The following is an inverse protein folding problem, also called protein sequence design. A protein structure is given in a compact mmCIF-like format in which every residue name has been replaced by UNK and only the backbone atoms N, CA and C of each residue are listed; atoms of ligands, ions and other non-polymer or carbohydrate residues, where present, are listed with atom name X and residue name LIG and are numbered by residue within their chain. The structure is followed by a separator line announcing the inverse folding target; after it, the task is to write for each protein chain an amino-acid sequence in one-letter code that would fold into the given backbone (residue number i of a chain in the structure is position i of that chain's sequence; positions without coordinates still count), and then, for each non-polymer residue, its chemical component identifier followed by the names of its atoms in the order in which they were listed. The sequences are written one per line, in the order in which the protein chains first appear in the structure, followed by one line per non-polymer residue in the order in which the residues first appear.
data_IF_825920832574
#
_entry.id   IF_825920832574
#
_cell.length_a   1.000
_cell.length_b   1.000
_cell.length_c   1.000
_cell.angle_alpha   90.00
_cell.angle_beta   90.00
_cell.angle_gamma   90.00
#
_symmetry.space_group_name_H-M   'P 1'
#
loop_
_entity.id
_entity.type
_entity.pdbx_description
1 polymer ?
#
# COMPACT_ATOMS: atom_id res chain seq x y z
N UNK A 1 -5.02 -3.23 -17.66
CA UNK A 1 -3.65 -3.19 -17.20
C UNK A 1 -2.88 -2.98 -17.94
N UNK A 2 -2.90 -2.43 -19.35
CA UNK A 2 -2.04 -2.10 -20.75
C UNK A 2 -1.93 -0.54 -19.95
N UNK A 3 -2.66 0.49 -19.55
CA UNK A 3 -2.36 1.87 -19.50
C UNK A 3 -1.54 1.90 -17.86
N UNK A 4 -2.36 0.76 -16.88
CA UNK A 4 -0.86 0.55 -15.41
C UNK A 4 0.31 0.20 -16.11
N UNK A 5 0.59 -0.83 -17.31
CA UNK A 5 1.95 -0.99 -17.67
C UNK A 5 2.68 0.08 -18.10
N UNK A 6 2.01 0.96 -18.97
CA UNK A 6 2.36 1.74 -20.36
C UNK A 6 2.89 3.38 -19.10
N UNK A 7 2.13 3.42 -17.51
CA UNK A 7 2.24 4.21 -17.18
C UNK A 7 3.76 3.61 -16.20
N UNK A 8 3.88 2.36 -15.63
CA UNK A 8 5.18 2.38 -15.33
C UNK A 8 5.89 2.40 -15.90
N UNK A 9 6.22 1.89 -16.73
CA UNK A 9 7.47 2.34 -17.94
C UNK A 9 7.67 3.36 -18.21
N UNK A 10 6.71 4.39 -18.56
CA UNK A 10 6.91 5.83 -18.52
C UNK A 10 8.11 6.61 -17.37
N UNK A 11 7.17 5.93 -16.09
CA UNK A 11 7.78 6.73 -14.77
C UNK A 11 9.02 5.92 -14.25
N UNK A 12 9.34 4.63 -14.68
CA UNK A 12 9.99 3.90 -13.72
C UNK A 12 11.66 4.11 -15.27
N UNK A 13 12.53 4.15 -14.88
CA UNK A 13 13.38 3.72 -16.15
C UNK A 13 14.17 2.52 -15.61
N UNK A 14 14.32 2.05 -14.76
CA UNK A 14 14.49 0.05 -13.89
C UNK A 14 13.35 -0.59 -14.56
N UNK A 15 13.74 -1.01 -15.04
CA UNK A 15 12.68 -2.59 -15.62
C UNK A 15 12.91 -3.78 -15.00
N UNK A 16 13.87 -3.94 -14.26
CA UNK A 16 13.86 -5.20 -13.20
C UNK A 16 14.18 -4.76 -11.54
N UNK A 17 13.89 -5.76 -10.48
CA UNK A 17 14.57 -5.23 -9.03
C UNK A 17 15.84 -4.93 -8.90
N UNK A 18 16.91 -6.02 -9.83
CA UNK A 18 18.48 -5.38 -10.17
C UNK A 18 18.86 -4.19 -10.65
N UNK A 19 18.00 -3.58 -11.05
CA UNK A 19 18.49 -2.25 -11.54
C UNK A 19 18.01 -0.79 -10.37
N UNK A 20 17.58 -1.52 -9.10
CA UNK A 20 17.24 -0.15 -8.55
C UNK A 20 18.61 0.10 -7.44
N UNK A 21 18.60 1.30 -6.79
CA UNK A 21 19.56 1.79 -6.03
C UNK A 21 19.36 1.32 -4.65
N UNK A 22 18.06 1.53 -4.23
CA UNK A 22 17.52 1.20 -3.20
C UNK A 22 16.61 -0.33 -3.11
N UNK A 23 17.01 -1.32 -2.56
CA UNK A 23 16.27 -2.42 -2.57
C UNK A 23 14.71 -2.26 -1.92
N UNK A 24 13.67 -2.82 -3.37
CA UNK A 24 12.14 -2.61 -2.91
C UNK A 24 11.89 -3.70 -3.01
N UNK A 25 10.17 -4.33 -2.03
CA UNK A 25 9.66 -5.23 -2.24
C UNK A 25 8.60 -5.15 -2.52
N UNK A 26 7.58 -5.15 -3.25
CA UNK A 26 6.60 -5.18 -4.16
C UNK A 26 5.48 -6.32 -3.42
N UNK A 27 4.18 -6.11 -2.98
CA UNK A 27 3.17 -7.01 -2.46
C UNK A 27 2.14 -6.92 -3.83
N UNK A 28 1.50 -8.27 -3.95
CA UNK A 28 0.31 -8.57 -4.49
C UNK A 28 -0.56 -9.68 -4.20
N UNK A 29 -1.72 -9.92 -4.04
CA UNK A 29 -2.56 -10.90 -3.79
C UNK A 29 -2.96 -12.06 -4.42
N UNK A 30 -2.54 -13.14 -4.74
CA UNK A 30 -3.36 -14.22 -5.85
C UNK A 30 -4.84 -14.45 -4.76
N UNK A 31 -5.96 -14.52 -5.77
CA UNK A 31 -7.06 -14.59 -5.66
C UNK A 31 -7.50 -16.11 -5.23
N UNK A 32 -6.66 -16.64 -6.16
CA UNK A 32 -7.02 -18.53 -6.01
C UNK A 32 -6.82 -18.94 -5.02
N UNK A 33 -5.51 -18.84 -4.46
CA UNK A 33 -4.97 -19.13 -3.23
C UNK A 33 -5.03 -18.37 -1.65
N UNK A 34 -5.54 -17.29 -1.81
CA UNK A 34 -5.56 -15.97 -1.05
C UNK A 34 -4.34 -15.97 -0.48
N UNK A 35 -3.10 -15.98 -0.88
CA UNK A 35 -1.73 -15.59 -0.04
C UNK A 35 -1.37 -14.32 -0.94
N UNK A 36 -0.81 -13.33 -0.21
CA UNK A 36 -0.11 -12.49 -0.39
C UNK A 36 1.43 -13.18 -1.25
N UNK A 37 1.77 -12.48 -2.31
CA UNK A 37 2.98 -12.45 -2.84
C UNK A 37 3.61 -11.70 -3.02
N UNK A 38 4.85 -11.95 -2.61
CA UNK A 38 6.21 -11.28 -2.28
C UNK A 38 7.31 -10.71 -3.50
N UNK A 39 7.49 -10.16 -4.14
CA UNK A 39 8.45 -9.67 -5.45
C UNK A 39 9.45 -8.93 -4.58
N UNK A 40 10.74 -9.40 -4.74
CA UNK A 40 12.12 -9.04 -4.53
C UNK A 40 13.14 -8.80 -6.11
N UNK A 41 12.53 -9.72 -6.81
CA UNK A 41 13.36 -9.55 -8.05
C UNK A 41 12.48 -9.99 -9.35
N UNK A 42 13.21 -10.13 -10.59
CA UNK A 42 12.22 -9.83 -11.95
C UNK A 42 12.26 -8.67 -12.07
N UNK A 43 10.81 -9.11 -12.70
CA UNK A 43 10.19 -7.63 -13.84
C UNK A 43 9.73 -6.74 -12.60
N UNK A 44 10.06 -5.67 -12.20
CA UNK A 44 9.44 -4.64 -11.58
C UNK A 44 8.39 -3.83 -12.38
N UNK A 45 8.27 -3.80 -13.68
CA UNK A 45 6.78 -3.57 -14.30
C UNK A 45 5.68 -4.65 -14.14
N UNK A 46 6.08 -6.03 -14.03
CA UNK A 46 4.88 -7.11 -13.83
C UNK A 46 4.59 -6.97 -11.95
N UNK A 47 5.35 -6.58 -11.05
CA UNK A 47 5.42 -6.77 -9.96
C UNK A 47 4.23 -5.37 -9.71
N UNK A 48 4.56 -4.37 -10.46
CA UNK A 48 3.92 -3.23 -10.23
C UNK A 48 2.43 -2.99 -10.85
N UNK A 49 1.96 -3.80 -11.71
CA UNK A 49 0.79 -4.11 -12.58
C UNK A 49 0.33 -4.42 -11.72
N UNK A 50 1.09 -5.82 -11.33
CA UNK A 50 0.26 -6.64 -10.39
C UNK A 50 -0.61 -5.65 -8.79
N UNK A 51 0.61 -5.54 -8.62
CA UNK A 51 0.53 -4.63 -6.98
C UNK A 51 -0.77 -3.36 -7.08
N UNK A 52 -1.31 -2.64 -8.65
CA UNK A 52 -1.98 -1.83 -9.04
C UNK A 52 -3.24 -2.39 -9.10
N UNK A 53 -3.44 -3.37 -9.28
CA UNK A 53 -4.62 -4.33 -10.16
C UNK A 53 -5.72 -4.03 -9.10
N UNK A 54 -6.35 -3.00 -8.86
CA UNK A 54 -7.06 -2.54 -7.64
C UNK A 54 -8.82 -3.58 -7.82
N UNK A 55 -8.87 -4.74 -7.26
CA UNK A 55 -10.59 -5.13 -7.29
C UNK A 55 -11.36 -4.53 -7.65
N UNK A 56 -12.34 -4.62 -8.51
CA UNK A 56 -13.32 -3.36 -8.71
C UNK A 56 -13.50 -2.58 -9.79
N UNK A 57 -12.03 -1.58 -10.00
CA UNK A 57 -11.68 -0.89 -10.87
C UNK A 57 -10.33 -1.35 -11.97
N UNK A 58 -9.68 -2.61 -11.42
CA UNK A 58 -8.45 -3.03 -12.90
C UNK A 58 -8.78 -4.25 -12.70
N UNK A 59 -8.93 -4.56 -14.03
CA UNK A 59 -8.73 -6.36 -13.94
C UNK A 59 -8.02 -6.87 -13.30
N UNK A 60 -7.64 -8.00 -13.03
CA UNK A 60 -7.32 -8.56 -12.77
C UNK A 60 -5.74 -9.22 -13.62
N UNK A 61 -4.63 -9.40 -13.40
CA UNK A 61 -3.32 -10.19 -14.06
C UNK A 61 -3.79 -11.66 -13.67
N UNK A 62 -3.45 -12.41 -15.03
CA UNK A 62 -3.01 -13.84 -15.03
C UNK A 62 -1.65 -14.60 -15.17
N UNK A 63 -0.98 -15.11 -14.13
CA UNK A 63 0.43 -15.33 -14.44
C UNK A 63 0.22 -17.41 -13.65
N UNK A 64 1.44 -18.01 -14.35
CA UNK A 64 1.34 -19.12 -13.72
C UNK A 64 -0.01 -19.93 -12.85
N UNK A 65 -1.05 -19.81 -13.62
CA UNK A 65 -2.27 -20.25 -13.07
C UNK A 65 -2.55 -19.05 -11.49
N UNK A 66 -2.31 -18.24 -11.39
CA UNK A 66 -3.04 -17.10 -10.40
C UNK A 66 -3.61 -16.01 -10.69
N UNK A 67 -4.16 -15.78 -10.29
CA UNK A 67 -5.45 -14.31 -10.07
C UNK A 67 -4.62 -13.50 -9.64
N UNK A 68 -3.69 -12.47 -9.58
CA UNK A 68 -3.10 -11.33 -9.23
C UNK A 68 -3.88 -10.16 -9.02
N UNK A 69 -4.33 -9.78 -8.02
CA UNK A 69 -4.33 -8.32 -7.51
C UNK A 69 -3.93 -7.33 -6.60
N UNK A 70 -4.23 -6.48 -6.54
CA UNK A 70 -3.19 -5.32 -5.93
C UNK A 70 -3.50 -5.75 -4.49
N UNK A 71 -1.78 -5.65 -3.75
CA UNK A 71 -1.65 -6.33 -2.28
C UNK A 71 -2.16 -5.70 -0.91
N UNK A 72 -3.34 -4.78 -1.27
CA UNK A 72 -3.79 -4.25 0.02
C UNK A 72 -4.99 -5.14 0.25
N UNK A 73 -5.63 -6.28 -0.62
CA UNK A 73 -6.44 -7.23 -0.10
C UNK A 73 -5.85 -8.06 1.05
N UNK A 74 -4.42 -8.51 0.80
CA UNK A 74 -4.16 -9.32 1.70
C UNK A 74 -3.07 -8.84 2.88
N UNK A 75 -2.63 -7.78 2.58
CA UNK A 75 -1.18 -7.30 2.89
C UNK A 75 -1.22 -5.52 2.89
N UNK A 76 -1.97 -5.00 3.46
CA UNK A 76 -2.47 -3.68 3.17
C UNK A 76 -1.31 -2.68 3.92
N UNK A 77 -0.60 -3.11 4.83
CA UNK A 77 0.72 -2.40 5.12
C UNK A 77 1.91 -3.57 5.10
N UNK A 78 2.57 -3.57 3.96
CA UNK A 78 3.85 -4.60 4.20
C UNK A 78 4.57 -4.80 4.80
N UNK A 79 4.73 -4.84 5.89
CA UNK A 79 5.50 -4.25 7.34
C UNK A 79 6.15 -6.02 7.50
N UNK A 80 5.27 -7.49 7.73
CA UNK A 80 6.18 -8.21 7.85
C UNK A 80 6.88 -8.96 6.91
N UNK A 81 7.32 -8.47 5.29
CA UNK A 81 7.84 -8.47 5.21
C UNK A 81 9.53 -8.13 5.19
N UNK A 82 9.68 -7.03 5.98
CA UNK A 82 10.70 -6.50 6.30
C UNK A 82 11.08 -7.13 7.99
N UNK A 83 10.24 -7.54 8.17
CA UNK A 83 11.11 -8.09 10.05
C UNK A 83 12.15 -8.47 10.12
N UNK A 84 12.86 -9.42 9.07
CA UNK A 84 14.46 -10.19 9.11
C UNK A 84 15.08 -9.54 8.26
N UNK A 85 14.88 -8.71 7.39
CA UNK A 85 15.64 -7.57 6.91
C UNK A 85 16.16 -5.94 7.00
N UNK A 86 15.71 -5.49 8.19
CA UNK A 86 15.73 -4.10 8.35
C UNK A 86 15.58 -3.94 10.27
N UNK A 87 16.49 -3.61 11.20
CA UNK A 87 16.48 -3.52 12.16
C UNK A 87 15.40 -2.23 12.81
N UNK A 88 15.25 -1.17 11.71
CA UNK A 88 13.95 -0.69 12.36
C UNK A 88 13.00 -0.17 11.07
N UNK A 89 11.41 -0.44 11.74
CA UNK A 89 10.18 -0.52 10.50
C UNK A 89 9.68 0.27 10.66
N UNK A 90 9.73 1.79 9.61
CA UNK A 90 8.67 3.07 9.60
C UNK A 90 8.17 2.43 8.71
N UNK A 91 6.25 2.25 9.09
CA UNK A 91 5.36 2.21 8.41
C UNK A 91 4.34 3.39 8.40
N UNK A 92 3.93 3.92 6.91
CA UNK A 92 3.26 4.82 6.58
C UNK A 92 1.58 4.36 5.90
N UNK A 93 0.88 4.31 6.96
CA UNK A 93 -0.23 4.31 7.17
C UNK A 93 -1.15 5.50 6.10
N UNK A 94 -1.74 5.06 4.87
CA UNK A 94 -2.69 5.69 4.26
C UNK A 94 -4.35 5.19 4.32
N UNK A 95 -4.82 3.87 5.42
CA UNK A 95 -6.12 4.05 5.41
C UNK A 95 -6.62 5.09 5.86
N UNK A 96 -7.83 4.79 5.11
CA UNK A 96 -8.99 6.13 6.01
C UNK A 96 -9.66 5.83 7.00
N UNK A 97 -9.64 6.57 7.57
CA UNK A 97 -10.68 6.28 9.26
C UNK A 97 -12.04 6.05 8.49
N UNK A 98 -12.26 5.20 9.45
CA UNK A 98 -13.95 4.48 9.63
C UNK A 98 -14.91 6.23 9.53
N UNK A 99 -14.93 6.59 10.48
CA UNK A 99 -15.50 7.63 11.55
C UNK A 99 -15.84 8.85 10.80
N UNK A 100 -14.58 9.08 9.17
CA UNK A 100 -15.37 10.14 8.75
C UNK A 100 -16.22 9.56 7.14
N UNK A 101 -16.20 7.96 6.77
CA UNK A 101 -16.78 8.17 5.65
C UNK A 101 -18.29 8.22 6.17
N UNK A 102 -19.25 8.75 4.98
CA UNK A 102 -21.08 8.59 4.89
C UNK A 102 -21.02 6.83 5.03
N UNK A 103 -22.43 6.87 5.31
CA UNK A 103 -23.18 6.01 5.96
C UNK A 103 -23.80 5.68 4.63
N UNK A 104 -23.24 4.54 3.80
CA UNK A 104 -23.82 3.28 2.87
C UNK A 104 -25.21 3.49 2.21
N UNK A 105 -25.32 4.03 1.43
CA UNK A 105 -26.93 3.91 0.77
C UNK A 105 -27.56 2.94 -0.31
N UNK A 106 -26.77 1.75 -0.73
CA UNK A 106 -26.87 1.33 -1.42
C UNK A 106 -26.23 -0.04 -1.19
N UNK A 107 -26.40 -1.65 -1.99
CA UNK A 107 -25.73 -2.27 -1.45
C UNK A 107 -24.05 -2.69 -1.94
N UNK A 108 -23.88 -1.88 -3.16
CA UNK A 108 -22.60 -1.66 -3.49
C UNK A 108 -21.51 -0.89 -2.38
N UNK A 109 -21.68 0.40 -1.60
CA UNK A 109 -21.34 1.10 -0.84
C UNK A 109 -21.70 0.13 0.44
N UNK A 110 -22.36 -0.43 0.81
CA UNK A 110 -22.25 -1.95 2.14
C UNK A 110 -21.21 -2.60 1.82
N UNK A 111 -20.77 -3.08 0.60
CA UNK A 111 -20.40 -4.26 0.13
C UNK A 111 -18.43 -3.50 0.21
N UNK A 112 -18.79 -2.56 0.02
CA UNK A 112 -17.12 -1.67 -0.06
C UNK A 112 -17.22 -1.55 1.20
N UNK A 113 -17.76 -0.99 2.23
CA UNK A 113 -17.53 -0.49 3.47
C UNK A 113 -17.39 -1.82 4.34
N UNK A 114 -18.10 -3.19 4.19
CA UNK A 114 -17.58 -4.65 4.74
C UNK A 114 -16.29 -4.79 4.65
N UNK A 115 -15.26 -4.92 3.10
CA UNK A 115 -14.17 -4.48 3.02
C UNK A 115 -13.14 -3.54 3.75
N UNK A 116 -13.51 -2.44 3.81
CA UNK A 116 -12.86 -1.34 4.29
C UNK A 116 -13.04 -1.74 5.58
N UNK A 117 -13.89 -2.08 6.72
CA UNK A 117 -13.39 -2.57 7.61
C UNK A 117 -12.73 -3.68 8.02
N UNK A 118 -12.67 -5.14 7.53
CA UNK A 118 -11.64 -6.29 6.97
C UNK A 118 -10.41 -5.35 6.75
N UNK A 119 -10.46 -4.63 6.17
CA UNK A 119 -9.08 -4.14 5.78
C UNK A 119 -8.40 -3.25 7.25
N UNK A 120 -8.90 -2.40 7.43
CA UNK A 120 -8.41 -2.08 8.83
C UNK A 120 -8.50 -2.52 10.03
N UNK A 121 -9.11 -3.72 9.84
CA UNK A 121 -8.85 -4.40 10.86
C UNK A 121 -7.59 -5.15 11.02
N UNK A 122 -7.25 -5.26 9.85
CA UNK A 122 -6.28 -6.43 9.06
C UNK A 122 -4.85 -5.57 9.36
N UNK A 123 -5.27 -4.11 8.93
CA UNK A 123 -4.17 -3.19 8.90
C UNK A 123 -3.55 -2.86 10.34
N UNK A 124 -4.80 -2.57 11.43
CA UNK A 124 -4.51 -2.61 12.73
C UNK A 124 -3.32 -3.88 13.35
N UNK A 125 -3.33 -5.19 13.05
CA UNK A 125 -2.65 -6.05 13.62
C UNK A 125 -1.25 -5.76 12.63
N UNK A 126 -1.02 -5.50 11.60
CA UNK A 126 -0.01 -5.46 10.32
C UNK A 126 0.81 -4.11 11.32
N UNK A 127 0.00 -3.14 11.61
CA UNK A 127 1.11 -1.95 12.52
C UNK A 127 1.51 -2.01 13.57
N UNK A 128 0.86 -3.15 13.93
CA UNK A 128 1.70 -3.20 15.48
C UNK A 128 2.82 -4.14 15.36
N UNK A 129 3.40 -4.61 14.34
CA UNK A 129 4.67 -4.94 13.83
C UNK A 129 5.62 -4.13 13.48
N UNK A 130 5.10 -2.82 12.82
CA UNK A 130 6.48 -1.57 12.66
C UNK A 130 6.65 -0.85 14.17
N UNK A 131 8.00 -0.29 14.54
CA UNK A 131 8.97 0.00 15.27
C UNK A 131 8.52 1.77 15.18
N UNK A 132 8.00 2.15 14.08
CA UNK A 132 7.20 3.55 13.97
C UNK A 132 6.10 3.65 13.19
N UNK A 133 5.13 4.32 13.37
CA UNK A 133 3.77 4.62 12.32
C UNK A 133 3.63 6.04 12.09
N UNK A 134 3.38 6.32 10.70
CA UNK A 134 2.92 7.83 10.32
C UNK A 134 2.03 7.59 9.83
N UNK A 135 0.73 8.42 10.30
CA UNK A 135 -0.68 8.68 9.30
C UNK A 135 -0.79 9.60 9.14
N UNK A 136 -1.03 9.81 7.70
CA UNK A 136 -1.41 11.50 7.17
C UNK A 136 -2.57 11.37 7.62
N UNK A 137 -3.23 12.72 8.16
CA UNK A 137 -4.90 12.98 7.47
C UNK A 137 -4.85 13.55 6.53
N UNK A 138 -6.29 13.16 5.40
CA UNK A 138 -6.21 13.57 4.38
C UNK A 138 -7.84 14.20 4.31
N UNK A 139 -8.01 14.91 5.19
CA UNK A 139 -9.67 15.24 5.64
C UNK A 139 -10.28 14.55 4.40
N UNK A 140 -11.37 13.75 4.61
CA UNK A 140 -11.89 12.91 4.17
C UNK A 140 -11.81 12.62 2.57
N UNK A 141 -10.87 13.17 1.75
CA UNK A 141 -10.44 12.95 0.68
C UNK A 141 -10.86 11.42 0.35
N UNK A 142 -11.81 10.75 -0.99
CA UNK A 142 -11.64 9.65 -1.55
C UNK A 142 -10.06 9.08 -2.15
N UNK A 143 -9.55 8.08 -2.21
CA UNK A 143 -8.30 7.39 -2.80
C UNK A 143 -8.43 8.21 -4.30
N UNK A 144 -9.61 7.97 -4.71
CA UNK A 144 -9.34 8.14 -6.12
C UNK A 144 -9.60 9.51 -7.01
N UNK A 145 -9.29 10.56 -5.90
CA UNK A 145 -9.65 11.99 -5.93
C UNK A 145 -8.47 12.58 -6.79
N UNK A 146 -7.55 11.90 -7.83
CA UNK A 146 -6.69 12.09 -8.50
C UNK A 146 -6.50 13.79 -8.92
N UNK A 147 -8.04 15.04 -8.43
CA UNK A 147 -8.03 16.12 -9.19
C UNK A 147 -7.45 16.92 -7.77
N UNK A 148 -7.08 15.77 -6.88
CA UNK A 148 -6.55 16.58 -5.28
C UNK A 148 -5.37 16.51 -5.06
N UNK A 149 -4.32 15.47 -5.50
CA UNK A 149 -3.20 15.13 -5.40
C UNK A 149 -2.17 16.13 -4.72
N UNK A 150 -2.33 17.45 -4.68
CA UNK A 150 -1.62 18.14 -4.17
C UNK A 150 -1.83 17.93 -2.11
N UNK A 151 -3.21 18.19 -2.23
CA UNK A 151 -3.60 17.82 -1.01
C UNK A 151 -3.20 16.40 0.01
N UNK A 152 -3.16 15.48 -0.42
CA UNK A 152 -2.44 14.59 -0.52
C UNK A 152 -1.12 14.27 0.17
N UNK A 153 -0.16 15.04 -0.78
CA UNK A 153 0.99 15.34 -0.83
C UNK A 153 1.42 16.03 0.29
N UNK A 154 0.75 17.44 0.71
CA UNK A 154 0.82 18.58 2.08
C UNK A 154 0.30 17.25 3.19
N UNK A 155 -0.51 16.61 2.97
CA UNK A 155 -0.91 15.86 4.25
C UNK A 155 -0.06 14.60 4.60
N UNK A 156 0.99 14.48 3.93
CA UNK A 156 1.93 13.40 3.79
C UNK A 156 3.18 13.93 4.48
N UNK A 157 3.56 15.47 4.05
CA UNK A 157 4.91 16.47 4.38
C UNK A 157 4.53 16.46 5.53
N UNK A 158 3.25 17.39 5.95
CA UNK A 158 2.33 17.36 7.40
C UNK A 158 2.49 16.29 8.42
N UNK A 159 2.37 15.20 8.06
CA UNK A 159 2.50 14.21 9.19
C UNK A 159 4.29 13.78 9.52
N UNK A 160 4.74 13.59 8.27
CA UNK A 160 6.28 13.60 8.71
C UNK A 160 7.30 14.64 9.21
N UNK A 161 6.89 15.98 8.95
CA UNK A 161 7.55 16.70 10.07
C UNK A 161 6.73 16.80 11.38
N UNK A 162 5.43 16.70 12.10
CA UNK A 162 5.34 16.47 12.87
C UNK A 162 5.91 15.11 13.86
N UNK A 163 6.10 14.00 12.92
CA UNK A 163 6.28 12.84 13.40
C UNK A 163 7.97 12.65 13.42
N UNK A 164 9.21 13.69 12.99
CA UNK A 164 10.26 13.61 12.76
C UNK A 164 11.34 13.65 14.12
N UNK A 165 10.74 14.65 15.08
CA UNK A 165 11.65 14.59 16.37
C UNK A 165 11.34 13.71 17.25
N UNK A 166 10.18 12.64 17.25
CA UNK A 166 9.43 11.43 18.25
C UNK A 166 10.42 10.16 17.04
N UNK A 167 10.48 10.07 16.15
CA UNK A 167 11.08 9.28 15.26
C UNK A 167 12.67 9.29 15.56
N UNK A 168 13.22 10.35 15.63
CA UNK A 168 14.69 10.40 15.65
C UNK A 168 14.84 10.03 17.28
N UNK A 169 14.13 10.54 18.22
CA UNK A 169 14.38 9.74 19.62
C UNK A 169 14.34 8.53 19.46
N UNK A 170 12.97 7.65 18.96
CA UNK A 170 13.23 6.25 18.77
C UNK A 170 13.82 5.45 17.96
N UNK A 171 14.54 6.17 16.98
CA UNK A 171 15.72 5.89 16.41
C UNK A 171 17.27 5.59 17.15
N UNK A 172 17.29 6.84 18.05
CA UNK A 172 18.42 6.69 18.84
C UNK A 172 18.36 5.59 20.43
N UNK A 173 17.66 5.08 20.07
CA UNK A 173 17.03 4.23 21.04
C UNK A 173 17.69 2.14 20.69
N UNK A 174 17.70 2.66 19.65
CA UNK A 174 17.53 1.48 18.72
C UNK A 174 19.43 0.85 18.16
N UNK A 175 20.04 2.51 18.05
CA UNK A 175 21.65 2.45 17.63
C UNK A 175 22.54 2.04 19.23
#
# INVERSE_FOLDING_TARGET
NERIKKAAELLFDAKQFSDLKIPLIVSATDLISGNSIIYKSGSLIDAIVQSSSIPGFVEPTYKDNRMMVDGNVALPTPVTPLKNECDFIIAINITRGMEDQPEPSNIVEIYSRVRDVSVAHLNSYLLNEADFVIKPKHDNLHWSAFDKTDKFIEAGESAAENAINNLLEELENVI
#
